data_IF_247932874643
#
_entry.id   IF_247932874643
#
_cell.length_a   1.000
_cell.length_b   1.000
_cell.length_c   1.000
_cell.angle_alpha   90.00
_cell.angle_beta   90.00
_cell.angle_gamma   90.00
#
_symmetry.space_group_name_H-M   'P 1'
#
loop_
_entity.id
_entity.type
_entity.pdbx_description
1 polymer ?
#
# COMPACT_ATOMS: atom_id res chain seq x y z
N UNK A 1 45.48 -60.95 -4.49
CA UNK A 1 46.52 -60.52 -3.29
C UNK A 1 45.61 -59.63 -2.01
N UNK A 2 46.15 -60.49 -0.97
CA UNK A 2 46.14 -60.10 0.43
C UNK A 2 44.37 -59.51 0.65
N UNK A 3 43.82 -59.91 1.75
CA UNK A 3 42.79 -59.39 2.51
C UNK A 3 43.90 -59.14 4.23
N UNK A 4 43.06 -58.85 4.81
CA UNK A 4 41.43 -59.34 5.76
C UNK A 4 40.88 -58.24 6.46
N UNK A 5 39.76 -58.63 7.08
CA UNK A 5 38.94 -58.61 7.85
C UNK A 5 39.37 -57.98 9.12
N UNK A 6 38.22 -57.08 10.11
CA UNK A 6 38.37 -57.42 11.60
C UNK A 6 37.40 -55.84 11.74
N UNK A 7 36.29 -55.77 12.64
CA UNK A 7 36.06 -56.40 13.53
C UNK A 7 36.56 -55.36 15.05
N UNK A 8 36.40 -54.86 16.19
CA UNK A 8 34.61 -54.43 16.09
C UNK A 8 34.68 -53.34 17.83
N UNK A 9 33.68 -53.33 18.00
CA UNK A 9 33.28 -52.82 19.06
C UNK A 9 33.50 -51.29 20.16
N UNK A 10 32.19 -50.74 20.69
CA UNK A 10 31.86 -49.91 22.07
C UNK A 10 32.43 -49.38 22.62
N UNK A 11 32.10 -48.44 22.99
CA UNK A 11 31.74 -47.20 24.07
C UNK A 11 32.17 -47.55 25.61
N UNK A 12 32.61 -46.17 26.30
CA UNK A 12 31.07 -45.91 27.42
C UNK A 12 31.84 -44.52 27.23
N UNK A 13 30.54 -43.84 27.91
CA UNK A 13 30.15 -42.52 28.16
C UNK A 13 30.93 -42.13 30.14
N UNK A 14 31.72 -40.88 29.83
CA UNK A 14 31.64 -40.56 31.65
C UNK A 14 30.77 -39.01 31.80
N UNK A 15 30.25 -39.00 32.67
CA UNK A 15 29.09 -38.37 33.55
C UNK A 15 30.24 -37.28 34.28
N UNK A 16 30.72 -36.22 34.46
CA UNK A 16 30.82 -34.88 35.67
C UNK A 16 30.34 -34.00 34.77
N UNK A 17 29.32 -32.62 35.76
CA UNK A 17 29.26 -32.71 37.05
C UNK A 17 29.07 -31.39 37.53
N UNK A 18 27.81 -31.28 38.45
CA UNK A 18 27.14 -29.90 38.40
C UNK A 18 27.44 -29.73 39.57
N UNK A 19 28.51 -28.00 39.69
CA UNK A 19 28.40 -27.56 40.07
C UNK A 19 27.56 -26.07 40.47
N UNK A 20 27.01 -25.91 41.89
CA UNK A 20 25.52 -24.79 42.00
C UNK A 20 26.44 -23.81 43.31
N UNK A 21 26.68 -22.84 43.15
CA UNK A 21 27.53 -21.90 44.25
C UNK A 21 26.44 -20.57 44.26
N UNK A 22 25.81 -20.35 45.32
CA UNK A 22 25.21 -19.24 45.75
C UNK A 22 25.92 -18.65 47.11
N UNK A 23 25.96 -17.23 46.96
CA UNK A 23 26.42 -16.32 47.87
C UNK A 23 25.02 -15.36 47.88
N UNK A 24 25.26 -14.89 49.25
CA UNK A 24 24.29 -13.93 49.95
C UNK A 24 24.75 -13.52 50.97
N UNK A 25 23.93 -12.12 51.11
CA UNK A 25 24.84 -11.13 52.48
C UNK A 25 25.42 -9.91 51.74
N UNK A 26 25.49 -8.56 52.12
CA UNK A 26 24.92 -7.36 52.93
C UNK A 26 24.76 -6.44 52.28
N UNK A 27 23.59 -5.58 52.13
CA UNK A 27 22.77 -5.02 53.36
C UNK A 27 23.43 -3.28 53.82
N UNK A 28 22.77 -2.40 53.51
CA UNK A 28 23.52 -1.30 54.16
C UNK A 28 22.13 -0.39 53.31
N UNK A 29 21.22 -0.50 54.41
CA UNK A 29 20.04 0.83 54.80
C UNK A 29 20.60 2.44 54.34
N UNK A 30 20.14 3.59 53.90
CA UNK A 30 18.97 4.06 53.95
C UNK A 30 18.90 5.34 53.12
N UNK A 31 17.35 6.20 52.82
CA UNK A 31 16.05 6.17 53.57
C UNK A 31 15.03 6.56 52.68
N UNK A 32 14.06 7.19 53.04
CA UNK A 32 12.95 7.40 52.16
C UNK A 32 12.67 9.35 51.87
N UNK A 33 12.06 9.20 50.87
CA UNK A 33 10.25 9.96 50.50
C UNK A 33 10.50 11.38 51.59
N UNK A 34 9.43 12.11 51.28
CA UNK A 34 9.11 12.58 49.75
C UNK A 34 8.99 14.10 49.54
N UNK A 35 8.90 14.66 48.17
CA UNK A 35 8.21 15.83 47.39
C UNK A 35 7.03 16.03 46.71
N UNK A 36 6.03 16.85 46.41
CA UNK A 36 4.98 16.84 45.82
C UNK A 36 4.58 17.74 44.63
N UNK A 37 3.41 17.67 43.59
CA UNK A 37 3.09 18.48 43.26
C UNK A 37 3.75 19.51 41.91
N UNK A 38 3.50 19.46 40.84
CA UNK A 38 1.99 19.80 40.25
C UNK A 38 1.44 19.48 38.77
N UNK A 39 0.17 19.38 39.03
CA UNK A 39 -0.37 19.25 37.55
C UNK A 39 -1.17 20.25 36.66
N UNK A 40 -1.18 20.41 35.24
CA UNK A 40 -2.06 20.92 34.89
C UNK A 40 -2.10 20.57 33.44
N UNK A 41 -3.60 20.90 33.53
CA UNK A 41 -4.23 20.32 32.15
C UNK A 41 -4.20 21.08 31.02
N UNK A 42 -4.49 21.24 29.74
CA UNK A 42 -5.23 21.62 28.97
C UNK A 42 -5.65 21.09 27.73
N UNK A 43 -7.08 20.98 27.00
CA UNK A 43 -7.96 20.70 26.70
C UNK A 43 -7.82 21.34 24.99
N UNK A 44 -7.66 20.36 23.77
CA UNK A 44 -7.17 20.76 22.65
C UNK A 44 -8.04 21.45 22.01
N UNK A 45 -7.97 22.60 21.27
CA UNK A 45 -9.10 23.18 19.85
C UNK A 45 -7.69 24.02 18.86
N UNK A 46 -8.57 23.40 17.18
CA UNK A 46 -8.81 24.50 16.26
C UNK A 46 -7.44 25.10 15.21
N UNK A 47 -7.35 24.85 13.85
CA UNK A 47 -6.92 25.05 13.30
C UNK A 47 -6.25 26.26 12.59
N UNK A 48 -5.00 26.74 12.84
CA UNK A 48 -4.18 27.54 11.90
C UNK A 48 -3.50 27.29 10.68
N UNK A 49 -3.37 28.18 9.76
CA UNK A 49 -3.34 28.15 8.09
C UNK A 49 -1.62 29.15 8.87
N UNK A 50 -0.79 28.36 8.44
CA UNK A 50 0.57 29.62 8.97
C UNK A 50 1.42 28.97 7.98
N UNK A 51 1.82 30.60 6.52
CA UNK A 51 2.45 30.71 5.95
C UNK A 51 3.91 31.11 6.85
N UNK A 52 5.08 30.40 7.11
CA UNK A 52 5.74 30.33 7.46
C UNK A 52 7.13 30.26 6.78
N UNK A 53 8.24 30.99 6.44
CA UNK A 53 9.05 30.68 5.47
C UNK A 53 10.45 29.55 6.18
N UNK A 54 10.14 28.17 5.53
CA UNK A 54 11.23 27.31 5.64
C UNK A 54 12.65 27.70 6.25
N UNK A 55 13.26 27.96 7.12
CA UNK A 55 14.79 28.22 7.12
C UNK A 55 15.25 26.71 6.92
N UNK A 56 16.15 27.26 5.46
CA UNK A 56 16.82 25.87 5.12
C UNK A 56 17.92 25.86 5.82
N UNK A 57 17.06 24.73 6.89
CA UNK A 57 18.12 23.22 7.14
C UNK A 57 18.41 22.21 5.95
N UNK A 58 20.06 21.95 6.05
CA UNK A 58 20.13 21.26 4.54
C UNK A 58 19.69 19.68 5.23
N UNK A 59 18.21 19.02 5.09
CA UNK A 59 17.35 18.31 5.56
C UNK A 59 16.92 18.15 3.98
N UNK A 60 18.02 17.67 2.92
CA UNK A 60 17.60 17.66 1.73
C UNK A 60 16.40 16.63 1.15
N UNK A 61 15.90 16.89 0.64
CA UNK A 61 14.57 16.45 -0.10
C UNK A 61 14.76 15.25 -1.27
N UNK A 62 14.71 13.96 -0.46
CA UNK A 62 15.54 12.77 -1.56
C UNK A 62 14.44 12.51 -2.67
N UNK A 63 13.59 12.95 -2.79
CA UNK A 63 12.50 12.55 -4.57
C UNK A 63 11.69 13.26 -4.22
N UNK A 64 11.75 14.07 -5.63
CA UNK A 64 10.49 14.96 -6.08
C UNK A 64 9.28 14.02 -6.62
N UNK A 65 8.08 14.77 -6.65
CA UNK A 65 7.14 14.05 -7.51
C UNK A 65 6.28 15.06 -8.56
N UNK A 66 6.66 14.98 -9.35
CA UNK A 66 5.40 15.70 -10.28
C UNK A 66 3.93 15.66 -9.94
N UNK A 67 3.41 16.86 -10.18
CA UNK A 67 2.31 16.76 -9.63
C UNK A 67 1.15 17.79 -10.83
N UNK A 68 2.17 18.38 -11.93
CA UNK A 68 1.58 19.12 -12.93
C UNK A 68 0.54 18.55 -13.93
N UNK A 69 1.37 17.00 -14.27
CA UNK A 69 0.84 16.59 -15.53
C UNK A 69 2.33 16.49 -16.48
N UNK A 70 1.62 16.41 -18.01
CA UNK A 70 2.42 16.17 -18.81
C UNK A 70 1.88 17.66 -20.17
N UNK A 71 3.04 18.10 -20.17
CA UNK A 71 3.97 18.46 -20.15
C UNK A 71 4.21 19.15 -18.66
N UNK A 72 5.55 18.89 -18.16
CA UNK A 72 5.90 19.22 -16.87
C UNK A 72 5.91 20.73 -17.21
N UNK A 73 5.62 21.26 -16.02
CA UNK A 73 5.85 22.71 -16.05
C UNK A 73 7.14 22.68 -15.44
N UNK A 74 7.49 24.57 -15.79
CA UNK A 74 9.00 24.84 -16.11
C UNK A 74 9.46 24.89 -14.49
N UNK A 75 8.54 25.28 -13.36
CA UNK A 75 9.14 25.04 -11.55
C UNK A 75 9.91 23.65 -11.82
N UNK A 76 8.73 22.22 -11.98
CA UNK A 76 9.43 21.26 -11.92
C UNK A 76 10.07 20.77 -12.57
N UNK A 77 10.34 21.41 -13.89
CA UNK A 77 11.43 20.93 -14.75
C UNK A 77 12.58 21.45 -14.52
N UNK A 78 13.03 22.94 -13.62
CA UNK A 78 14.29 23.13 -12.88
C UNK A 78 14.67 22.80 -11.67
N UNK A 79 13.52 22.32 -11.09
CA UNK A 79 13.97 22.06 -9.83
C UNK A 79 14.13 20.24 -9.78
N UNK A 80 13.81 19.93 -11.31
CA UNK A 80 14.37 18.35 -11.23
C UNK A 80 16.39 18.49 -12.26
N UNK A 81 16.14 19.27 -12.73
CA UNK A 81 17.94 19.82 -13.07
C UNK A 81 18.68 20.24 -11.80
N UNK A 82 18.53 20.83 -11.32
CA UNK A 82 19.13 21.33 -10.09
C UNK A 82 19.44 20.15 -9.16
N UNK A 83 18.27 19.20 -8.74
CA UNK A 83 18.42 17.91 -7.89
C UNK A 83 19.64 16.87 -8.91
N UNK A 84 19.30 16.62 -9.99
CA UNK A 84 20.46 16.08 -10.70
C UNK A 84 22.01 17.08 -10.69
N UNK A 85 21.38 18.48 -10.87
CA UNK A 85 23.18 18.54 -10.28
C UNK A 85 23.86 18.88 -9.16
N UNK A 86 22.87 18.27 -7.88
CA UNK A 86 23.25 18.10 -6.84
C UNK A 86 23.90 17.03 -6.15
N UNK A 87 23.14 16.16 -7.06
CA UNK A 87 23.32 14.89 -6.86
C UNK A 87 24.52 13.93 -7.73
N UNK A 88 24.72 14.07 -9.17
CA UNK A 88 25.27 13.19 -10.07
C UNK A 88 27.01 13.86 -9.68
N UNK A 89 28.25 13.18 -9.92
CA UNK A 89 29.23 13.18 -9.87
C UNK A 89 29.46 14.86 -10.73
N UNK A 90 29.50 14.54 -12.06
CA UNK A 90 29.82 15.15 -12.99
C UNK A 90 28.55 16.38 -13.12
N UNK A 91 27.88 16.82 -12.27
CA UNK A 91 26.67 17.54 -12.36
C UNK A 91 26.57 19.15 -12.89
N UNK A 92 28.04 19.21 -12.98
CA UNK A 92 28.41 20.38 -13.78
C UNK A 92 27.90 20.39 -15.61
N UNK A 93 28.28 19.19 -16.16
CA UNK A 93 27.75 18.97 -17.35
C UNK A 93 26.39 18.49 -17.81
N UNK A 94 25.25 19.02 -16.94
CA UNK A 94 23.58 18.60 -17.51
C UNK A 94 23.72 19.81 -18.81
N UNK A 95 24.11 20.77 -19.05
CA UNK A 95 23.81 21.68 -19.78
C UNK A 95 24.12 20.59 -21.58
N UNK A 96 24.95 19.75 -21.50
CA UNK A 96 25.29 19.19 -22.26
C UNK A 96 23.90 18.06 -23.15
N UNK A 97 23.01 18.07 -21.87
CA UNK A 97 22.17 17.11 -22.21
C UNK A 97 20.81 18.44 -22.78
N UNK A 98 20.79 19.26 -21.76
CA UNK A 98 19.36 20.25 -22.18
C UNK A 98 19.57 21.26 -23.55
N UNK A 99 21.13 21.57 -23.55
CA UNK A 99 21.12 21.76 -24.64
C UNK A 99 21.18 21.45 -26.13
N UNK A 100 21.15 19.92 -26.24
CA UNK A 100 22.01 19.47 -26.85
C UNK A 100 20.52 19.32 -28.12
N UNK A 101 20.87 19.75 -29.41
CA UNK A 101 20.15 20.00 -30.71
C UNK A 101 19.60 18.81 -31.23
N UNK A 102 20.05 17.34 -30.70
CA UNK A 102 19.82 16.02 -31.32
C UNK A 102 19.85 15.20 -29.96
N UNK A 103 18.96 15.05 -29.36
CA UNK A 103 18.97 13.68 -28.31
C UNK A 103 18.20 12.04 -28.74
N UNK A 104 18.66 10.99 -28.74
CA UNK A 104 18.15 9.88 -29.19
C UNK A 104 16.84 9.79 -28.98
N UNK A 105 15.65 9.88 -30.00
CA UNK A 105 14.03 9.35 -29.83
C UNK A 105 14.09 7.56 -29.10
N UNK A 106 14.15 7.62 -27.83
CA UNK A 106 13.75 6.52 -27.37
C UNK A 106 12.45 6.00 -27.77
N UNK A 107 12.66 4.83 -28.07
CA UNK A 107 10.84 3.85 -28.90
C UNK A 107 10.02 3.66 -27.56
N UNK A 108 8.55 3.99 -28.06
CA UNK A 108 7.58 3.76 -26.68
C UNK A 108 7.46 2.30 -27.25
N UNK A 109 7.66 1.73 -25.86
CA UNK A 109 7.66 0.00 -26.13
C UNK A 109 6.13 -0.18 -26.31
N UNK A 110 5.46 -0.84 -27.13
CA UNK A 110 4.17 -1.49 -27.18
C UNK A 110 3.83 -1.77 -25.74
N UNK A 111 2.59 -2.09 -25.61
CA UNK A 111 1.46 -2.26 -24.65
C UNK A 111 1.55 -3.82 -24.84
N UNK A 112 1.78 -4.92 -24.04
CA UNK A 112 1.56 -5.79 -23.84
C UNK A 112 0.13 -6.29 -24.14
N UNK A 113 -0.04 -7.45 -24.79
CA UNK A 113 -1.69 -7.67 -25.03
C UNK A 113 -1.97 -9.17 -24.53
N UNK A 114 -2.69 -9.39 -23.82
CA UNK A 114 -3.08 -10.94 -23.04
C UNK A 114 -3.35 -11.85 -24.56
N UNK A 115 -2.83 -12.35 -25.28
CA UNK A 115 -3.68 -13.63 -26.08
C UNK A 115 -3.85 -14.74 -25.20
N UNK A 116 -4.78 -15.28 -25.74
CA UNK A 116 -5.65 -16.65 -25.37
C UNK A 116 -4.35 -18.11 -25.57
N UNK A 117 -3.45 -17.63 -26.19
CA UNK A 117 -2.85 -18.77 -27.12
C UNK A 117 -1.65 -18.79 -26.12
N UNK A 118 -1.46 -17.60 -25.17
CA UNK A 118 -0.14 -17.37 -23.97
C UNK A 118 -0.31 -18.05 -22.53
N UNK A 119 0.85 -18.71 -22.04
CA UNK A 119 0.95 -19.36 -20.81
C UNK A 119 0.77 -17.93 -19.79
N UNK A 120 0.01 -17.87 -18.24
CA UNK A 120 0.21 -17.13 -17.34
C UNK A 120 1.64 -16.61 -17.38
N UNK A 121 2.70 -17.60 -17.27
CA UNK A 121 4.07 -17.45 -16.63
C UNK A 121 4.51 -16.24 -17.67
N UNK A 122 4.41 -17.26 -19.03
CA UNK A 122 4.82 -15.87 -20.56
C UNK A 122 4.36 -14.38 -20.11
N UNK A 123 3.01 -14.49 -20.14
CA UNK A 123 2.25 -13.45 -19.81
C UNK A 123 2.80 -12.07 -18.78
N UNK A 124 2.79 -12.67 -17.40
CA UNK A 124 3.60 -12.02 -16.57
C UNK A 124 5.27 -12.11 -16.59
N UNK A 125 5.85 -12.36 -17.35
CA UNK A 125 7.34 -12.25 -18.14
C UNK A 125 7.15 -10.99 -19.19
N UNK A 126 6.25 -11.40 -20.14
CA UNK A 126 5.76 -10.32 -20.64
C UNK A 126 5.62 -8.79 -20.21
N UNK A 127 4.64 -8.84 -19.10
CA UNK A 127 4.37 -8.07 -18.11
C UNK A 127 5.90 -7.41 -17.58
N UNK A 128 6.32 -7.92 -16.84
CA UNK A 128 6.95 -7.59 -16.28
C UNK A 128 8.91 -7.39 -16.85
N UNK A 129 8.66 -7.33 -18.20
CA UNK A 129 10.10 -7.29 -19.69
C UNK A 129 9.36 -5.63 -19.64
N UNK A 130 7.89 -5.55 -20.15
CA UNK A 130 7.32 -4.59 -20.50
C UNK A 130 7.38 -3.41 -19.16
N UNK A 131 7.09 -3.96 -17.54
CA UNK A 131 7.22 -3.25 -16.64
C UNK A 131 9.18 -2.34 -16.45
N UNK A 132 10.00 -3.03 -16.77
CA UNK A 132 11.37 -2.77 -16.75
C UNK A 132 11.68 -1.30 -18.34
N UNK A 133 10.41 -1.37 -18.97
CA UNK A 133 10.64 -0.48 -20.11
C UNK A 133 8.99 0.74 -20.04
N UNK A 134 7.98 0.03 -19.03
CA UNK A 134 7.33 2.06 -18.31
C UNK A 134 6.09 0.43 -17.96
N UNK A 135 5.25 1.45 -16.82
CA UNK A 135 4.15 0.82 -16.39
C UNK A 135 2.72 0.10 -17.09
N UNK A 136 2.17 -0.58 -16.37
CA UNK A 136 0.28 -1.20 -16.36
C UNK A 136 -0.10 -1.86 -16.99
N UNK A 137 -0.32 -3.11 -16.76
CA UNK A 137 -0.78 -4.48 -17.22
C UNK A 137 -1.83 -5.41 -16.55
N UNK A 138 -1.81 -5.67 -15.54
CA UNK A 138 -2.05 -6.87 -15.11
C UNK A 138 -3.45 -6.67 -14.47
N UNK A 139 -4.32 -6.06 -15.05
CA UNK A 139 -6.18 -5.82 -14.91
C UNK A 139 -6.42 -6.90 -14.90
N UNK A 140 -5.96 -6.94 -16.35
CA UNK A 140 -7.29 -8.11 -17.59
C UNK A 140 -7.64 -9.98 -17.30
N UNK A 141 -6.38 -10.43 -16.18
CA UNK A 141 -6.56 -11.88 -15.40
C UNK A 141 -7.42 -12.53 -14.62
N UNK A 142 -8.42 -13.02 -14.94
CA UNK A 142 -9.31 -12.97 -13.92
C UNK A 142 -9.14 -14.33 -12.88
N UNK A 143 -7.65 -15.19 -13.58
CA UNK A 143 -7.55 -16.32 -13.09
C UNK A 143 -6.02 -16.11 -12.19
N UNK A 144 -6.13 -14.55 -11.83
CA UNK A 144 -5.03 -14.37 -10.99
C UNK A 144 -4.85 -13.28 -10.11
N UNK A 145 -5.01 -13.44 -8.98
CA UNK A 145 -4.84 -13.13 -7.57
C UNK A 145 -3.90 -11.80 -7.70
N UNK A 146 -4.22 -10.52 -7.62
CA UNK A 146 -3.12 -9.65 -6.92
C UNK A 146 -3.38 -8.63 -5.40
N UNK A 147 -2.32 -8.65 -4.94
CA UNK A 147 -2.05 -8.19 -3.65
C UNK A 147 -0.93 -7.37 -3.43
N UNK A 148 -0.86 -6.02 -2.97
CA UNK A 148 0.29 -5.25 -1.96
C UNK A 148 0.79 -5.93 -1.31
N UNK A 149 2.39 -6.39 -1.61
CA UNK A 149 3.26 -6.27 -0.49
C UNK A 149 4.48 -5.48 -0.16
N UNK A 150 4.19 -4.86 1.23
CA UNK A 150 5.29 -3.70 1.54
C UNK A 150 6.27 -3.78 2.73
N UNK A 151 6.95 -3.68 2.28
CA UNK A 151 8.78 -3.99 3.59
C UNK A 151 9.28 -2.77 3.96
N UNK A 152 9.38 -2.41 5.28
CA UNK A 152 10.08 -1.62 5.75
C UNK A 152 11.12 -2.34 6.25
N UNK A 153 12.29 -1.58 5.65
CA UNK A 153 13.99 -2.38 6.01
C UNK A 153 14.51 -0.91 7.22
N UNK A 154 15.71 -1.59 7.43
CA UNK A 154 16.52 -0.69 8.24
C UNK A 154 18.31 -0.53 7.51
N UNK A 155 18.71 -0.10 6.90
CA UNK A 155 20.26 0.32 6.72
C UNK A 155 20.98 1.28 7.04
N UNK A 156 22.26 1.03 7.80
CA UNK A 156 23.12 2.66 8.28
C UNK A 156 21.75 3.71 9.39
N UNK A 157 21.21 2.74 9.93
CA UNK A 157 20.63 4.14 10.67
C UNK A 157 18.78 4.33 10.58
N UNK A 158 19.04 4.36 8.62
CA UNK A 158 17.54 5.01 8.20
C UNK A 158 17.10 3.60 7.77
N UNK A 159 15.81 4.15 7.69
CA UNK A 159 14.81 3.67 7.01
C UNK A 159 14.17 3.52 5.81
N UNK A 160 13.80 2.14 5.36
CA UNK A 160 13.41 2.01 3.62
C UNK A 160 12.44 1.74 3.39
N UNK A 161 11.53 1.90 2.55
CA UNK A 161 10.14 1.65 2.22
C UNK A 161 9.97 0.96 0.80
N UNK A 162 9.53 0.11 0.46
CA UNK A 162 9.54 -0.73 -0.65
C UNK A 162 8.21 -1.75 -0.76
N UNK A 163 7.53 -1.90 -2.04
CA UNK A 163 6.56 -2.46 -2.71
C UNK A 163 6.32 -3.13 -3.69
N UNK A 164 6.22 -4.26 -3.50
CA UNK A 164 5.71 -5.01 -4.79
C UNK A 164 4.20 -5.91 -5.05
N UNK A 165 4.01 -5.90 -6.34
CA UNK A 165 2.96 -6.54 -6.24
C UNK A 165 3.15 -8.30 -6.35
N UNK A 166 2.70 -9.10 -5.04
CA UNK A 166 2.41 -10.20 -5.00
C UNK A 166 1.53 -10.63 -5.99
N UNK A 167 1.83 -11.60 -6.25
CA UNK A 167 0.39 -12.88 -7.38
C UNK A 167 0.31 -13.98 -7.02
N UNK A 168 -0.89 -14.43 -7.24
CA UNK A 168 -1.21 -15.84 -6.83
C UNK A 168 -2.13 -16.21 -7.78
N UNK A 169 -1.79 -17.42 -7.81
CA UNK A 169 -1.99 -18.16 -9.80
C UNK A 169 -2.08 -20.02 -9.62
N UNK A 170 -2.71 -20.48 -10.17
CA UNK A 170 -2.79 -22.19 -10.06
C UNK A 170 -1.83 -22.61 -8.90
N UNK A 171 -2.23 -22.00 -7.37
CA UNK A 171 -1.38 -22.77 -6.16
C UNK A 171 0.07 -22.33 -6.05
N UNK A 172 0.38 -21.48 -6.82
CA UNK A 172 1.78 -20.50 -6.61
C UNK A 172 1.68 -19.09 -6.57
N UNK A 173 2.96 -18.91 -5.70
CA UNK A 173 3.02 -17.34 -5.47
C UNK A 173 4.12 -17.06 -5.94
N UNK A 174 3.90 -15.89 -6.51
CA UNK A 174 5.19 -14.81 -7.10
C UNK A 174 5.29 -13.45 -7.35
N UNK A 175 5.96 -12.85 -7.51
CA UNK A 175 5.92 -10.60 -7.51
C UNK A 175 6.13 -10.49 -9.19
N UNK A 176 5.66 -9.50 -8.90
CA UNK A 176 5.84 -8.16 -9.82
C UNK A 176 6.36 -7.05 -9.30
N UNK A 177 7.15 -6.00 -9.80
CA UNK A 177 7.81 -5.08 -9.38
C UNK A 177 8.60 -4.12 -9.88
N UNK A 178 9.10 -3.15 -9.44
CA UNK A 178 10.02 -2.48 -9.88
C UNK A 178 11.19 -2.04 -8.51
N UNK A 179 12.68 -2.34 -8.83
CA UNK A 179 13.17 -2.13 -7.89
C UNK A 179 15.30 -2.11 -8.59
N UNK A 180 15.64 -1.17 -7.77
CA UNK A 180 16.91 -1.12 -8.05
C UNK A 180 17.80 -2.23 -8.01
N UNK A 181 17.24 -3.02 -7.39
CA UNK A 181 18.43 -4.66 -7.16
C UNK A 181 17.09 -5.61 -7.64
N UNK A 182 18.00 -6.42 -9.09
CA UNK A 182 17.15 -7.48 -9.76
C UNK A 182 16.43 -8.75 -9.01
N UNK A 183 17.02 -8.90 -7.97
CA UNK A 183 16.36 -10.09 -6.59
C UNK A 183 15.47 -9.13 -5.63
N UNK A 184 15.06 -8.26 -5.54
CA UNK A 184 14.27 -7.40 -5.07
C UNK A 184 13.16 -6.82 -5.95
N UNK A 185 12.34 -7.61 -6.85
CA UNK A 185 11.56 -7.14 -7.50
C UNK A 185 10.55 -8.43 -8.04
N UNK A 186 10.57 -9.04 -9.46
CA UNK A 186 10.49 -10.02 -10.06
C UNK A 186 10.67 -11.29 -9.35
N UNK A 187 9.93 -12.07 -8.54
CA UNK A 187 9.80 -13.69 -8.14
C UNK A 187 9.05 -14.42 -9.36
N UNK A 188 9.86 -15.43 -9.90
CA UNK A 188 8.75 -16.29 -10.74
C UNK A 188 7.78 -17.07 -9.94
N UNK A 189 6.79 -17.65 -10.11
CA UNK A 189 5.47 -18.03 -10.08
C UNK A 189 5.53 -19.60 -9.42
N UNK A 190 6.13 -19.86 -8.00
CA UNK A 190 6.96 -20.97 -8.01
C UNK A 190 7.04 -21.25 -6.67
N UNK A 191 6.55 -20.03 -5.73
CA UNK A 191 6.47 -20.38 -4.61
C UNK A 191 5.34 -20.95 -4.05
N UNK A 192 5.41 -22.36 -3.24
CA UNK A 192 4.32 -22.57 -2.87
C UNK A 192 3.19 -22.50 -1.62
N UNK A 193 4.00 -21.14 -0.78
CA UNK A 193 3.02 -20.75 0.20
C UNK A 193 3.62 -19.33 0.56
N UNK A 194 3.12 -18.70 0.52
CA UNK A 194 3.42 -16.73 0.76
C UNK A 194 4.23 -16.70 1.70
N UNK A 195 5.02 -17.23 2.78
CA UNK A 195 5.74 -17.48 3.73
C UNK A 195 7.40 -17.89 3.24
N UNK A 196 7.20 -18.84 2.81
CA UNK A 196 8.59 -18.92 1.17
C UNK A 196 9.19 -17.72 0.60
N UNK A 197 7.77 -16.66 -0.36
CA UNK A 197 7.79 -15.99 -1.04
C UNK A 197 8.52 -14.84 -0.31
N UNK A 198 7.76 -14.55 0.98
CA UNK A 198 8.09 -13.37 1.98
C UNK A 198 9.38 -13.45 2.21
N UNK A 199 10.15 -14.67 2.80
CA UNK A 199 11.16 -14.81 3.63
C UNK A 199 12.26 -14.52 2.38
N UNK A 200 12.21 -15.30 0.71
CA UNK A 200 13.08 -15.00 -0.14
C UNK A 200 13.29 -13.47 -0.14
N UNK A 201 12.39 -12.57 0.07
CA UNK A 201 12.56 -11.38 0.21
C UNK A 201 13.26 -10.73 1.18
N UNK A 202 13.30 -11.68 2.19
CA UNK A 202 14.04 -11.33 3.17
C UNK A 202 15.19 -11.36 3.60
N UNK A 203 15.98 -12.73 2.79
CA UNK A 203 17.19 -13.30 2.71
C UNK A 203 17.50 -12.36 1.65
N UNK A 204 16.90 -11.48 0.24
CA UNK A 204 17.42 -11.10 -0.63
C UNK A 204 17.59 -9.66 -0.32
N UNK A 205 17.03 -9.12 0.99
CA UNK A 205 17.41 -7.71 1.81
C UNK A 205 18.85 -7.88 2.52
N UNK A 206 18.97 -9.33 2.64
CA UNK A 206 20.20 -9.67 3.85
C UNK A 206 21.25 -9.22 3.27
N UNK A 207 20.89 -9.42 1.77
CA UNK A 207 22.61 -9.41 0.92
C UNK A 207 22.63 -7.91 0.33
N UNK A 208 21.95 -7.06 1.15
CA UNK A 208 22.38 -5.59 0.59
C UNK A 208 22.46 -5.37 1.92
N UNK A 209 22.62 -5.93 3.34
CA UNK A 209 23.08 -5.53 4.81
C UNK A 209 21.56 -4.79 5.44
N UNK A 210 20.49 -5.23 4.15
CA UNK A 210 19.00 -4.59 4.96
C UNK A 210 18.62 -5.44 6.28
N UNK A 211 18.70 -5.00 7.20
CA UNK A 211 17.65 -5.88 8.14
C UNK A 211 16.32 -5.79 8.19
N UNK A 212 15.11 -6.56 7.81
CA UNK A 212 13.34 -6.53 7.80
C UNK A 212 12.89 -5.95 9.46
N UNK A 213 12.24 -4.89 9.04
CA UNK A 213 11.19 -4.72 10.51
C UNK A 213 9.94 -4.80 10.33
N UNK A 214 9.16 -4.84 9.20
CA UNK A 214 8.04 -4.49 8.93
C UNK A 214 7.72 -5.71 7.36
N UNK A 215 6.51 -6.13 7.49
CA UNK A 215 5.90 -6.89 6.10
C UNK A 215 4.71 -6.26 6.57
N UNK A 216 3.93 -5.45 5.50
CA UNK A 216 2.41 -5.50 5.36
C UNK A 216 2.22 -6.09 4.14
N UNK A 217 0.85 -6.75 4.16
CA UNK A 217 0.20 -7.73 3.34
C UNK A 217 -1.27 -7.13 3.49
N UNK A 218 -1.77 -6.73 1.90
CA UNK A 218 -2.96 -6.05 1.19
C UNK A 218 -3.92 -7.35 1.26
N UNK A 219 -5.24 -6.68 0.54
CA UNK A 219 -6.22 -7.73 0.19
C UNK A 219 -6.18 -7.92 -1.38
N UNK A 220 -6.65 -8.88 -1.75
CA UNK A 220 -6.81 -9.04 -3.28
C UNK A 220 -6.96 -7.69 -3.59
N UNK A 221 -6.81 -7.53 -5.08
CA UNK A 221 -6.86 -6.16 -5.76
C UNK A 221 -8.06 -6.18 -6.73
N UNK A 222 -9.50 -5.69 -6.70
CA UNK A 222 -10.39 -6.15 -7.67
C UNK A 222 -10.21 -6.00 -9.38
N UNK A 223 -10.44 -7.01 -10.23
CA UNK A 223 -10.14 -7.33 -11.43
C UNK A 223 -11.34 -5.97 -12.44
N UNK A 224 -12.05 -5.46 -11.93
CA UNK A 224 -12.65 -4.51 -12.61
C UNK A 224 -12.58 -3.30 -12.40
N UNK A 225 -11.82 -2.46 -13.44
CA UNK A 225 -11.01 -1.01 -13.38
C UNK A 225 -11.96 -0.16 -12.46
N UNK A 226 -13.24 -0.34 -12.87
CA UNK A 226 -14.24 0.69 -12.89
C UNK A 226 -15.04 0.26 -11.26
N UNK A 227 -14.87 -0.52 -10.32
CA UNK A 227 -14.57 -0.89 -8.87
C UNK A 227 -13.85 0.25 -8.83
N UNK A 228 -14.42 1.49 -7.83
CA UNK A 228 -13.86 2.62 -6.70
C UNK A 228 -13.46 1.91 -5.36
N UNK A 229 -13.20 1.21 -5.32
CA UNK A 229 -12.44 0.69 -3.99
C UNK A 229 -11.39 0.68 -3.46
N UNK A 230 -10.87 1.62 -2.64
CA UNK A 230 -9.31 1.59 -2.25
C UNK A 230 -8.28 0.42 -2.26
N UNK A 231 -7.73 0.23 -2.94
CA UNK A 231 -6.44 -0.92 -2.44
C UNK A 231 -5.83 -0.96 -0.91
N UNK A 232 -6.84 -1.67 -0.37
CA UNK A 232 -6.45 -2.00 1.25
C UNK A 232 -4.86 -2.76 1.02
N UNK A 233 -3.90 -1.48 1.80
CA UNK A 233 -2.35 -2.12 1.48
C UNK A 233 -2.18 -2.88 2.87
N UNK A 234 -2.79 -2.54 4.15
CA UNK A 234 -2.35 -2.86 5.33
C UNK A 234 -3.30 -3.99 5.88
N UNK A 235 -3.29 -4.71 5.30
CA UNK A 235 -4.98 -5.40 6.23
C UNK A 235 -3.95 -6.68 7.13
N UNK A 236 -2.93 -7.18 6.64
CA UNK A 236 -1.69 -7.69 7.82
C UNK A 236 -0.66 -7.25 8.04
N UNK A 237 -0.18 -6.72 9.08
CA UNK A 237 1.07 -6.23 9.62
C UNK A 237 2.01 -6.75 10.74
N UNK A 238 2.76 -7.38 9.91
CA UNK A 238 3.82 -8.38 10.88
C UNK A 238 4.86 -7.38 11.25
N UNK A 239 5.86 -7.32 12.42
CA UNK A 239 6.57 -6.71 12.99
C UNK A 239 8.03 -7.65 12.75
N UNK A 240 8.50 -7.86 12.10
CA UNK A 240 9.49 -9.13 11.84
C UNK A 240 10.78 -9.13 12.91
N UNK A 241 11.16 -7.60 13.48
CA UNK A 241 11.99 -7.46 14.55
C UNK A 241 11.61 -7.82 15.87
N UNK A 242 10.39 -8.10 15.74
CA UNK A 242 10.06 -8.48 17.07
C UNK A 242 8.83 -10.11 17.27
N UNK A 243 8.73 -10.73 16.11
CA UNK A 243 8.63 -11.96 15.60
C UNK A 243 9.38 -13.12 15.38
N UNK A 244 9.56 -14.04 15.79
CA UNK A 244 10.57 -14.77 15.05
C UNK A 244 10.00 -15.53 13.92
N UNK A 245 11.25 -16.25 13.39
CA UNK A 245 10.72 -16.48 11.79
C UNK A 245 9.35 -17.51 11.64
N UNK A 246 9.49 -18.55 12.67
CA UNK A 246 8.61 -19.52 12.74
C UNK A 246 6.81 -18.47 12.82
N UNK A 247 7.01 -17.88 13.77
CA UNK A 247 5.97 -17.37 14.19
C UNK A 247 5.13 -16.14 13.19
N UNK A 248 6.11 -15.78 12.40
CA UNK A 248 6.08 -14.88 11.08
C UNK A 248 5.76 -15.88 9.86
N UNK A 249 5.94 -17.17 10.02
CA UNK A 249 5.56 -17.84 8.63
C UNK A 249 3.90 -18.48 9.26
N UNK A 250 3.62 -18.62 10.67
CA UNK A 250 2.33 -19.29 10.85
C UNK A 250 1.03 -17.89 10.25
N UNK A 251 1.65 -16.74 11.10
CA UNK A 251 0.88 -15.56 10.75
C UNK A 251 0.55 -15.59 9.17
N UNK A 252 1.50 -15.47 8.78
CA UNK A 252 1.57 -15.73 6.56
C UNK A 252 0.81 -16.46 6.13
N UNK A 253 0.79 -17.86 6.43
CA UNK A 253 0.11 -19.15 6.40
C UNK A 253 -1.23 -19.10 6.21
N UNK A 254 -1.94 -18.37 7.56
CA UNK A 254 -3.01 -18.28 8.02
C UNK A 254 -3.79 -17.08 7.03
N UNK A 255 -2.78 -16.09 6.77
CA UNK A 255 -3.57 -14.85 5.74
C UNK A 255 -3.41 -14.96 4.55
N UNK A 256 -2.60 -15.97 4.05
CA UNK A 256 -3.04 -16.28 2.44
C UNK A 256 -3.75 -17.61 2.64
N UNK A 257 -3.85 -18.59 3.18
CA UNK A 257 -5.72 -19.30 3.48
C UNK A 257 -6.30 -18.29 3.99
N UNK A 258 -6.32 -17.29 4.30
CA UNK A 258 -7.90 -16.64 4.52
C UNK A 258 -8.22 -15.76 3.31
N UNK A 259 -7.32 -15.23 2.57
CA UNK A 259 -7.38 -14.98 1.60
C UNK A 259 -7.99 -15.79 0.18
N UNK A 260 -7.08 -16.74 0.14
CA UNK A 260 -7.79 -17.99 -1.02
C UNK A 260 -9.06 -18.73 -0.82
N UNK A 261 -10.00 -18.54 0.89
CA UNK A 261 -10.98 -18.69 0.89
C UNK A 261 -12.03 -17.72 0.79
N UNK A 262 -11.64 -16.33 0.10
CA UNK A 262 -12.20 -14.80 0.49
C UNK A 262 -12.93 -14.64 1.88
N UNK A 263 -12.19 -15.14 3.19
CA UNK A 263 -13.03 -14.51 4.06
C UNK A 263 -13.08 -13.67 4.58
N UNK A 264 -12.01 -12.97 3.99
CA UNK A 264 -11.61 -12.15 4.62
C UNK A 264 -12.19 -10.40 4.05
N UNK A 265 -12.57 -9.59 4.47
CA UNK A 265 -13.77 -8.26 3.71
C UNK A 265 -12.92 -7.17 4.42
N UNK A 266 -12.70 -6.32 3.33
CA UNK A 266 -12.38 -4.71 3.47
C UNK A 266 -13.04 -4.05 4.40
N UNK A 267 -12.43 -3.17 5.38
CA UNK A 267 -13.53 -2.48 6.54
C UNK A 267 -13.80 -1.44 5.53
N UNK A 268 -13.33 -0.87 4.35
CA UNK A 268 -13.33 0.48 3.44
C UNK A 268 -14.99 0.12 2.65
N UNK A 269 -15.04 -1.03 2.65
CA UNK A 269 -16.58 -1.87 2.03
C UNK A 269 -17.53 -1.80 2.86
N UNK A 270 -17.59 -1.09 3.96
CA UNK A 270 -18.92 -0.55 5.01
C UNK A 270 -19.14 0.19 4.59
N UNK A 271 -19.74 0.89 4.01
CA UNK A 271 -20.94 1.99 3.76
C UNK A 271 -21.90 1.58 4.88
N UNK A 272 -22.47 2.88 6.23
CA UNK A 272 -23.39 2.14 6.61
C UNK A 272 -24.74 1.94 5.50
N UNK A 273 -24.96 0.75 5.15
CA UNK A 273 -26.46 0.81 4.54
C UNK A 273 -27.57 1.46 5.90
N UNK A 274 -27.77 2.45 5.66
CA UNK A 274 -28.64 3.55 6.49
C UNK A 274 -29.97 2.20 6.54
N UNK A 275 -29.90 1.11 7.43
CA UNK A 275 -31.20 0.63 7.00
C UNK A 275 -31.82 1.13 8.20
N UNK A 276 -33.07 1.97 7.52
CA UNK A 276 -34.11 3.11 7.44
C UNK A 276 -34.92 2.15 8.40
N UNK A 277 -34.95 1.82 9.52
CA UNK A 277 -35.24 1.20 11.14
C UNK A 277 -36.95 2.00 10.95
N UNK A 278 -37.97 1.15 10.54
CA UNK A 278 -39.52 1.58 10.82
C UNK A 278 -39.38 2.10 12.05
N UNK A 279 -39.17 3.72 11.73
CA UNK A 279 -39.45 4.51 12.98
C UNK A 279 -40.79 4.12 13.40
N UNK A 280 -41.51 4.13 14.45
CA UNK A 280 -42.89 4.03 14.79
C UNK A 280 -43.04 5.48 14.38
N UNK A 281 -44.89 5.23 13.95
CA UNK A 281 -45.13 6.38 13.70
C UNK A 281 -45.77 7.36 14.82
N UNK A 282 -45.27 8.62 15.01
CA UNK A 282 -45.41 9.69 15.85
C UNK A 282 -46.29 10.39 15.15
N UNK A 283 -47.62 9.91 15.00
CA UNK A 283 -48.99 10.83 13.98
C UNK A 283 -49.29 12.03 15.18
N UNK A 284 -49.47 12.86 14.90
CA UNK A 284 -49.72 14.29 15.14
C UNK A 284 -51.73 13.89 15.95
N UNK A 285 -51.82 13.85 17.08
CA UNK A 285 -53.25 13.29 17.52
C UNK A 285 -53.96 14.38 17.46
N UNK A 286 -54.68 15.01 16.32
CA UNK A 286 -55.59 16.25 16.32
C UNK A 286 -56.94 15.59 16.31
N UNK A 287 -57.75 16.15 17.67
CA UNK A 287 -59.12 15.73 18.13
C UNK A 287 -59.71 16.88 17.43
N UNK A 288 -60.59 16.04 17.01
CA UNK A 288 -62.05 16.91 16.63
C UNK A 288 -63.04 18.09 16.71
N UNK A 289 -63.31 18.96 15.59
CA UNK A 289 -64.38 19.55 15.54
C UNK A 289 -65.08 18.86 13.92
N UNK A 290 -66.34 18.84 14.02
CA UNK A 290 -67.41 18.81 12.56
C UNK A 290 -68.14 20.19 12.89
N UNK A 291 -69.25 20.60 11.80
CA UNK A 291 -69.45 19.89 10.98
C UNK A 291 -69.90 20.87 9.42
N UNK A 292 -71.07 20.13 8.78
CA UNK A 292 -71.76 20.50 7.78
C UNK A 292 -71.10 20.78 6.55
N UNK A 293 -71.24 20.07 5.41
CA UNK A 293 -71.80 20.02 4.29
C UNK A 293 -72.58 21.33 3.37
N UNK A 294 -72.11 21.40 2.31
CA UNK A 294 -72.84 21.89 1.28
C UNK A 294 -72.20 21.40 0.01
N UNK A 295 -72.80 21.49 -1.73
CA UNK A 295 -72.94 21.05 -2.78
C UNK A 295 -72.52 21.52 -4.04
N UNK A 296 -72.38 21.19 -4.95
CA UNK A 296 -72.70 22.16 -6.29
C UNK A 296 -70.92 22.22 -7.47
N UNK A 297 -70.97 21.19 -7.71
CA UNK A 297 -70.84 21.55 -9.49
C UNK A 297 -70.21 22.18 -10.72
N UNK A 298 -69.90 21.66 -11.38
CA UNK A 298 -69.12 22.39 -12.87
C UNK A 298 -67.74 23.01 -12.77
N UNK A 299 -66.89 23.03 -13.53
CA UNK A 299 -66.93 22.39 -15.09
C UNK A 299 -65.81 23.88 -16.07
N UNK A 300 -65.35 23.20 -16.64
CA UNK A 300 -64.50 23.86 -17.83
C UNK A 300 -63.79 24.98 -17.87
N UNK A 301 -62.98 25.10 -19.14
CA UNK A 301 -62.36 26.52 -19.65
C UNK A 301 -60.68 26.62 -19.10
N UNK A 302 -59.95 26.60 -20.26
CA UNK A 302 -58.57 27.02 -20.11
C UNK A 302 -59.33 28.32 -20.73
N UNK A 303 -58.39 29.41 -21.79
CA UNK A 303 -57.27 29.35 -21.77
C UNK A 303 -56.23 30.93 -22.17
N UNK A 304 -54.85 30.98 -22.75
CA UNK A 304 -54.62 31.88 -23.07
C UNK A 304 -53.36 32.25 -22.24
N UNK A 305 -52.62 33.12 -23.52
CA UNK A 305 -50.85 33.18 -22.87
C UNK A 305 -50.45 34.87 -22.58
N UNK A 306 -49.32 35.05 -22.42
CA UNK A 306 -48.63 36.18 -22.97
C UNK A 306 -47.20 36.27 -22.71
N UNK A 307 -45.97 36.51 -23.46
CA UNK A 307 -44.68 36.93 -23.31
C UNK A 307 -43.58 37.57 -22.36
N UNK A 308 -42.77 37.05 -21.69
CA UNK A 308 -41.61 38.09 -22.06
C UNK A 308 -40.22 37.37 -21.92
N UNK A 309 -39.25 37.46 -22.96
CA UNK A 309 -37.77 37.75 -22.59
C UNK A 309 -37.01 36.92 -21.63
N UNK A 310 -35.56 36.58 -22.84
CA UNK A 310 -34.59 35.95 -22.21
C UNK A 310 -33.73 36.52 -21.52
N UNK A 311 -33.33 35.27 -19.87
CA UNK A 311 -32.68 35.75 -18.77
C UNK A 311 -31.20 34.98 -19.33
N UNK A 312 -30.14 35.20 -19.20
CA UNK A 312 -28.73 35.21 -19.22
C UNK A 312 -28.20 33.56 -18.98
N UNK A 313 -27.26 33.23 -19.58
CA UNK A 313 -26.84 31.59 -18.99
C UNK A 313 -25.55 32.03 -18.32
N UNK A 314 -25.39 32.61 -16.94
CA UNK A 314 -24.01 32.64 -16.26
C UNK A 314 -24.01 31.15 -16.50
N UNK A 315 -22.47 31.27 -17.19
CA UNK A 315 -21.56 29.62 -17.17
C UNK A 315 -21.20 28.83 -16.00
N UNK A 316 -22.15 27.31 -15.48
CA UNK A 316 -21.53 26.54 -14.48
C UNK A 316 -21.35 25.21 -15.96
N UNK A 317 -20.11 25.46 -16.02
CA UNK A 317 -19.46 24.27 -16.85
C UNK A 317 -18.52 23.62 -16.09
N UNK A 318 -18.89 22.97 -14.62
CA UNK A 318 -17.81 21.84 -14.19
C UNK A 318 -18.49 20.46 -14.98
N UNK A 319 -17.87 20.45 -15.72
CA UNK A 319 -17.75 19.41 -16.89
C UNK A 319 -16.42 18.55 -18.19
N UNK A 320 -16.02 17.62 -17.02
CA UNK A 320 -14.80 17.11 -17.68
C UNK A 320 -15.73 16.09 -18.33
N UNK A 321 -15.54 16.10 -19.85
CA UNK A 321 -15.98 15.36 -20.84
C UNK A 321 -14.44 14.97 -21.90
N UNK A 322 -14.24 13.69 -21.35
CA UNK A 322 -13.20 13.08 -22.71
C UNK A 322 -13.93 12.68 -23.60
N UNK A 323 -13.41 12.66 -24.64
CA UNK A 323 -14.03 12.85 -26.30
C UNK A 323 -13.04 11.18 -26.46
N UNK A 324 -13.21 10.38 -27.20
CA UNK A 324 -12.56 9.22 -27.66
C UNK A 324 -12.22 9.53 -29.35
#
# INVERSE_FOLDING_TARGET
>A
MTGPNATSTSSPAAKMGRHRSKSTSGSTYCMSSPGAESASLSTPNNAGRSSGEEEEKDGGVLFYVNRTGFPIDGVTWERMWTHVAKVHPDGQDISKIRNAAYLPKHPVPSVPNFKPTMSVPDWLLAIQNYMKTLHYLTNGLTSVERFPISFKTQFSGNHFHHVVLGVYCNGRYGTLGMSRRQDLMDKALTFRTLSDLVLEFEDSYRRYQHTLKKVKIGLYVPHDPHVFQPIEWKYLVLNAARLGREDMRKELEKHGRDMRMKILKSSSAQSPIKERSRGKSLSPRRRQSSPQRRHIHRRDKSPAALDRKPAELSTLTDGYQIRI
#
